data_IF_744673582908
#
_entry.id   IF_744673582908
#
_cell.length_a   1.000
_cell.length_b   1.000
_cell.length_c   1.000
_cell.angle_alpha   90.00
_cell.angle_beta   90.00
_cell.angle_gamma   90.00
#
_symmetry.space_group_name_H-M   'P 1'
#
loop_
_entity.id
_entity.type
_entity.pdbx_description
1 polymer ?
#
# COMPACT_ATOMS: atom_id res chain seq x y z
N UNK A 1 -0.62 23.92 14.01
CA UNK A 1 -0.72 22.56 13.23
C UNK A 1 -2.40 21.42 13.87
N UNK A 2 -3.01 21.43 12.94
CA UNK A 2 -4.16 20.75 13.16
C UNK A 2 -3.82 19.13 13.59
N UNK A 3 -4.08 18.87 15.21
CA UNK A 3 -3.83 17.83 15.47
C UNK A 3 -4.63 16.93 14.81
N UNK A 4 -5.46 16.74 14.44
CA UNK A 4 -6.50 15.86 13.78
C UNK A 4 -6.08 15.23 12.52
N UNK A 5 -5.88 13.78 12.55
CA UNK A 5 -5.44 13.15 11.65
C UNK A 5 -6.14 12.90 10.56
N UNK A 6 -6.18 13.61 9.44
CA UNK A 6 -6.83 13.34 8.07
C UNK A 6 -7.15 12.16 7.49
N UNK A 7 -5.93 11.32 7.27
CA UNK A 7 -5.44 10.01 6.48
C UNK A 7 -4.52 9.50 7.19
N UNK A 8 -4.74 8.01 7.19
CA UNK A 8 -3.99 7.08 7.45
C UNK A 8 -3.28 6.61 6.02
N UNK A 9 -2.21 6.29 5.64
CA UNK A 9 -2.11 5.63 4.55
C UNK A 9 -0.99 4.19 4.64
N UNK A 10 -1.51 3.15 4.00
CA UNK A 10 -0.68 1.77 4.01
C UNK A 10 0.00 1.90 3.05
N UNK A 11 1.64 1.46 2.89
CA UNK A 11 2.54 1.44 1.59
C UNK A 11 2.78 -0.42 1.65
N UNK A 12 3.08 -0.60 2.60
CA UNK A 12 3.39 -2.41 2.08
C UNK A 12 2.62 -3.07 3.64
N UNK A 13 2.53 -4.45 3.30
CA UNK A 13 2.28 -5.55 4.38
C UNK A 13 2.87 -6.62 3.51
N UNK A 14 3.35 -7.87 4.78
CA UNK A 14 3.25 -9.10 4.30
C UNK A 14 2.74 -10.17 3.33
N UNK A 15 2.87 -10.41 2.22
CA UNK A 15 1.91 -11.04 1.48
C UNK A 15 2.43 -12.98 1.65
N UNK A 16 3.29 -13.61 2.28
CA UNK A 16 3.98 -14.57 2.54
C UNK A 16 3.70 -15.16 4.15
N UNK A 17 2.59 -16.31 3.74
CA UNK A 17 2.25 -16.86 5.26
C UNK A 17 3.15 -18.46 5.40
N UNK A 18 4.37 -17.50 6.26
CA UNK A 18 5.64 -18.67 6.65
C UNK A 18 4.89 -19.52 7.53
N UNK A 19 4.11 -18.67 8.57
CA UNK A 19 3.74 -19.55 9.73
C UNK A 19 2.99 -20.68 9.29
N UNK A 20 2.09 -20.66 7.87
CA UNK A 20 1.06 -21.43 7.53
C UNK A 20 1.64 -22.65 6.24
N UNK A 21 3.06 -22.09 6.17
CA UNK A 21 3.88 -22.85 5.51
C UNK A 21 4.56 -23.84 6.15
N UNK A 22 4.79 -23.10 7.05
CA UNK A 22 5.68 -24.12 8.54
C UNK A 22 4.72 -25.48 9.31
N UNK A 23 3.60 -25.63 8.75
CA UNK A 23 2.94 -26.34 8.75
C UNK A 23 2.46 -27.50 8.05
N UNK A 24 2.87 -27.33 6.73
CA UNK A 24 2.63 -28.41 5.76
C UNK A 24 3.45 -29.84 6.66
N UNK A 25 3.01 -31.10 6.22
CA UNK A 25 3.59 -32.24 6.29
C UNK A 25 5.52 -32.47 5.44
N UNK A 26 6.40 -31.03 5.59
CA UNK A 26 7.49 -31.32 5.25
C UNK A 26 8.10 -32.64 4.37
N UNK A 27 7.88 -33.53 5.71
CA UNK A 27 8.79 -34.84 5.77
C UNK A 27 8.11 -36.03 5.05
N UNK A 28 6.64 -35.43 4.08
CA UNK A 28 6.08 -36.21 3.88
C UNK A 28 5.84 -36.05 2.14
N UNK A 29 6.90 -35.14 1.41
CA UNK A 29 6.23 -34.99 -0.32
C UNK A 29 7.88 -34.57 -0.24
N UNK A 30 8.77 -35.55 -0.87
CA UNK A 30 10.03 -35.04 -1.63
C UNK A 30 9.96 -33.81 -2.24
N UNK A 31 8.69 -33.18 -2.93
CA UNK A 31 8.65 -31.87 -3.88
C UNK A 31 9.52 -30.97 -2.86
N UNK A 32 8.71 -31.00 -1.04
CA UNK A 32 8.81 -29.93 -0.58
C UNK A 32 10.36 -29.99 -0.15
N UNK A 33 11.06 -30.62 -0.18
CA UNK A 33 12.65 -31.19 0.01
C UNK A 33 13.50 -30.23 -1.25
N UNK A 34 12.48 -30.30 -2.23
CA UNK A 34 13.53 -29.85 -3.66
C UNK A 34 12.78 -28.45 -4.09
N UNK A 35 11.84 -27.83 -3.56
CA UNK A 35 11.37 -26.75 -3.41
C UNK A 35 12.10 -25.42 -3.26
N UNK A 36 12.83 -25.51 -4.75
CA UNK A 36 14.31 -24.08 -4.69
C UNK A 36 13.29 -22.84 -4.79
N UNK A 37 12.02 -22.77 -4.74
CA UNK A 37 11.47 -21.52 -5.55
C UNK A 37 11.09 -20.45 -4.01
N UNK A 38 11.39 -20.75 -3.01
CA UNK A 38 10.76 -20.17 -1.58
C UNK A 38 12.06 -19.45 -1.11
N UNK A 39 12.00 -18.43 -1.11
CA UNK A 39 13.08 -17.10 -0.44
C UNK A 39 13.03 -17.18 1.10
N UNK A 40 13.10 -18.62 1.50
CA UNK A 40 12.62 -18.87 2.53
C UNK A 40 14.25 -20.27 3.44
N UNK A 41 14.16 -19.71 4.64
CA UNK A 41 15.17 -20.69 5.04
C UNK A 41 14.45 -21.73 6.23
N UNK A 42 14.42 -22.89 6.06
CA UNK A 42 14.04 -23.88 7.15
C UNK A 42 15.07 -24.31 8.39
N UNK A 43 14.60 -23.57 9.39
CA UNK A 43 15.63 -23.33 10.70
C UNK A 43 14.86 -23.30 11.64
N UNK A 44 15.66 -24.45 12.71
CA UNK A 44 14.46 -24.21 14.14
C UNK A 44 13.34 -25.12 14.54
N UNK A 45 12.91 -25.74 13.14
CA UNK A 45 11.22 -26.52 12.76
C UNK A 45 11.14 -25.21 12.77
N UNK A 46 10.77 -24.57 11.70
CA UNK A 46 9.90 -23.84 10.78
C UNK A 46 10.86 -23.09 9.55
N UNK A 47 9.61 -22.76 8.47
CA UNK A 47 10.45 -21.61 7.29
C UNK A 47 10.24 -20.27 7.99
N UNK A 48 11.75 -19.62 7.66
CA UNK A 48 11.62 -17.96 8.13
C UNK A 48 12.09 -17.46 6.72
N UNK A 49 12.03 -15.86 6.88
CA UNK A 49 12.36 -15.23 5.90
C UNK A 49 13.98 -15.73 6.02
N UNK A 50 14.63 -15.36 4.78
CA UNK A 50 16.27 -15.26 4.36
C UNK A 50 16.71 -14.42 5.68
N UNK A 51 15.89 -12.85 5.73
CA UNK A 51 16.29 -12.52 6.53
C UNK A 51 16.25 -12.12 8.25
N UNK A 52 15.58 -13.36 8.40
CA UNK A 52 15.33 -13.58 9.62
C UNK A 52 16.95 -14.56 10.27
N UNK A 53 17.61 -15.17 9.25
CA UNK A 53 18.41 -15.78 10.12
C UNK A 53 19.67 -14.29 10.50
N UNK A 54 19.68 -13.38 9.86
CA UNK A 54 20.74 -12.64 10.31
C UNK A 54 19.33 -11.36 11.50
N UNK A 55 18.48 -11.68 11.78
CA UNK A 55 17.64 -11.18 13.01
C UNK A 55 18.33 -12.61 14.17
N UNK A 56 18.02 -13.28 13.56
CA UNK A 56 18.61 -14.15 14.45
C UNK A 56 19.69 -14.46 15.22
N UNK A 57 20.51 -14.02 14.26
CA UNK A 57 22.30 -13.89 14.52
C UNK A 57 22.54 -12.32 15.61
N UNK A 58 22.07 -11.60 15.09
CA UNK A 58 21.87 -10.01 15.59
C UNK A 58 20.81 -9.83 16.64
N UNK A 59 19.51 -10.30 17.17
CA UNK A 59 18.97 -10.16 18.08
C UNK A 59 18.69 -11.28 19.05
N UNK A 60 19.24 -12.49 18.54
CA UNK A 60 18.70 -13.59 19.24
C UNK A 60 17.34 -14.29 19.02
N UNK A 61 16.60 -14.10 18.22
CA UNK A 61 15.50 -13.87 17.83
C UNK A 61 14.51 -13.85 16.32
N UNK A 62 13.36 -14.75 15.95
CA UNK A 62 13.02 -14.29 15.11
C UNK A 62 12.19 -13.01 14.62
N UNK A 63 11.68 -12.46 13.46
CA UNK A 63 10.84 -11.27 13.25
C UNK A 63 9.45 -11.48 13.77
N UNK A 64 8.82 -12.77 13.42
CA UNK A 64 7.63 -13.47 14.07
C UNK A 64 7.15 -13.21 15.33
N UNK A 65 8.59 -13.61 16.27
CA UNK A 65 8.73 -13.55 17.36
C UNK A 65 8.60 -12.60 18.49
N UNK A 66 8.69 -11.27 17.62
CA UNK A 66 9.36 -9.61 18.17
C UNK A 66 7.84 -9.61 18.36
N UNK A 67 7.68 -7.84 19.39
CA UNK A 67 7.05 -7.12 19.22
C UNK A 67 6.98 -6.19 18.37
N UNK A 68 5.90 -5.17 18.48
CA UNK A 68 6.68 -4.20 16.95
C UNK A 68 7.15 -3.19 17.54
N UNK A 69 7.86 -2.85 18.46
CA UNK A 69 8.94 -2.04 18.89
C UNK A 69 10.12 -2.31 18.28
N UNK A 70 10.44 -3.72 18.45
CA UNK A 70 11.11 -4.48 17.94
C UNK A 70 11.31 -4.95 16.30
N UNK A 71 10.16 -5.39 16.14
CA UNK A 71 10.07 -5.33 14.52
C UNK A 71 10.39 -4.34 13.81
N UNK A 72 10.31 -3.28 14.27
CA UNK A 72 11.22 -1.69 13.79
C UNK A 72 12.50 -1.86 13.55
N UNK A 73 12.91 -2.44 14.52
CA UNK A 73 14.78 -2.41 14.70
C UNK A 73 14.98 -3.61 13.65
N UNK A 74 14.18 -4.40 13.72
CA UNK A 74 15.07 -5.91 12.82
C UNK A 74 14.80 -5.80 10.92
N UNK A 75 15.29 -6.71 10.47
CA UNK A 75 15.65 -6.95 9.20
C UNK A 75 14.33 -7.42 8.50
N UNK A 76 13.56 -6.94 7.42
CA UNK A 76 12.49 -7.49 7.09
C UNK A 76 12.38 -6.87 5.13
N UNK A 77 11.87 -7.56 4.17
CA UNK A 77 11.62 -7.27 2.88
C UNK A 77 11.32 -5.76 2.98
N UNK A 78 10.54 -5.56 3.99
CA UNK A 78 10.25 -3.61 3.66
C UNK A 78 11.22 -3.06 4.13
N UNK A 79 11.95 -2.96 4.71
CA UNK A 79 13.52 -2.09 5.09
C UNK A 79 13.58 -0.93 4.57
N UNK A 80 13.37 -0.84 3.10
CA UNK A 80 13.07 0.54 2.02
C UNK A 80 11.54 0.94 2.35
N UNK A 81 11.96 2.34 2.85
CA UNK A 81 10.20 2.66 2.23
C UNK A 81 9.85 3.00 1.22
N UNK A 82 8.48 2.35 1.02
CA UNK A 82 7.83 2.99 -0.64
C UNK A 82 7.52 4.30 -0.68
N UNK A 83 7.98 4.57 -1.75
CA UNK A 83 7.58 5.79 -2.40
C UNK A 83 6.24 5.77 -2.58
N UNK A 84 5.57 5.08 -3.02
CA UNK A 84 4.18 5.27 -3.29
C UNK A 84 3.53 5.93 -2.41
N UNK A 85 3.16 5.72 -1.15
CA UNK A 85 2.46 6.69 -0.07
C UNK A 85 2.77 7.69 -0.16
N UNK A 86 3.86 7.76 -0.11
CA UNK A 86 5.16 9.26 -0.02
C UNK A 86 4.36 10.39 -1.14
N UNK A 87 4.33 9.52 -2.23
CA UNK A 87 3.74 10.87 -3.67
C UNK A 87 2.32 10.36 -3.60
N UNK A 88 1.71 9.73 -2.90
CA UNK A 88 0.06 9.70 -2.95
C UNK A 88 -0.29 10.58 -2.10
N UNK A 89 0.35 10.74 -0.81
CA UNK A 89 -0.23 12.12 0.21
C UNK A 89 0.48 13.43 -0.19
N UNK A 90 1.88 13.51 -0.87
CA UNK A 90 2.09 14.37 -1.24
C UNK A 90 1.02 15.80 -1.38
N UNK A 91 0.15 15.94 -2.40
CA UNK A 91 -0.40 16.64 -2.81
C UNK A 91 -1.35 16.99 -1.61
N UNK A 92 -1.87 16.28 -0.72
CA UNK A 92 -2.46 16.27 0.62
C UNK A 92 -1.98 17.27 1.62
N UNK A 93 -0.59 17.00 1.96
CA UNK A 93 0.17 17.32 2.82
C UNK A 93 0.38 18.87 2.70
N UNK A 94 0.85 19.28 1.06
CA UNK A 94 0.87 20.49 0.54
C UNK A 94 -0.18 21.22 1.23
N UNK A 95 -1.67 20.89 0.49
CA UNK A 95 -2.99 21.41 1.03
C UNK A 95 -2.98 21.85 2.38
N UNK A 96 -2.30 21.18 3.71
CA UNK A 96 -2.20 21.07 5.47
C UNK A 96 -2.73 19.98 6.05
N UNK A 97 -3.18 19.17 4.78
CA UNK A 97 -4.17 17.96 5.88
C UNK A 97 -2.95 17.31 6.31
N UNK A 98 -3.10 16.57 7.17
CA UNK A 98 -2.16 15.65 8.11
C UNK A 98 -2.41 14.33 7.65
N UNK A 99 -1.53 13.60 7.04
CA UNK A 99 -1.25 12.55 6.36
C UNK A 99 -0.40 11.79 7.08
N UNK A 100 -1.02 10.24 7.74
CA UNK A 100 0.22 9.26 8.04
C UNK A 100 0.52 8.53 7.15
N UNK A 101 1.62 8.06 7.35
CA UNK A 101 2.39 7.01 6.40
C UNK A 101 2.86 5.57 7.35
N UNK A 102 2.01 4.51 7.31
CA UNK A 102 2.78 3.45 7.52
C UNK A 102 3.21 2.74 5.97
N UNK A 103 4.65 2.33 6.97
CA UNK A 103 5.64 1.80 5.87
C UNK A 103 5.30 0.21 5.37
N UNK A 104 5.40 0.15 6.45
CA UNK A 104 5.64 -1.90 6.98
C UNK A 104 4.32 -2.17 7.77
N UNK A 105 2.76 -2.05 7.84
CA UNK A 105 1.85 -2.60 8.53
C UNK A 105 2.63 -3.65 9.51
N UNK A 106 3.30 -4.79 9.41
CA UNK A 106 3.97 -5.87 10.33
C UNK A 106 4.52 -5.43 11.48
N UNK A 107 5.23 -4.29 10.90
CA UNK A 107 6.14 -3.38 12.08
C UNK A 107 5.37 -2.66 12.80
N UNK A 108 4.15 -1.84 12.16
CA UNK A 108 4.04 -0.70 12.71
C UNK A 108 2.27 -0.64 12.60
N UNK A 109 1.82 -1.90 13.53
CA UNK A 109 1.12 -2.25 13.41
C UNK A 109 0.16 -1.40 14.44
N UNK A 110 0.68 -1.37 15.86
CA UNK A 110 0.94 -0.69 17.09
C UNK A 110 0.10 0.74 16.73
N UNK A 111 0.77 1.15 16.17
CA UNK A 111 1.07 2.82 15.85
C UNK A 111 0.06 3.25 14.90
N UNK A 112 -0.34 1.88 13.79
CA UNK A 112 -1.64 2.29 12.87
C UNK A 112 -2.53 2.63 14.26
N UNK A 113 -2.70 1.23 15.01
CA UNK A 113 -4.27 1.31 16.13
C UNK A 113 -4.41 2.64 16.84
N UNK A 114 -3.22 3.17 17.47
CA UNK A 114 -3.06 4.12 18.21
C UNK A 114 -3.38 5.35 17.15
N UNK A 115 -3.02 5.35 16.19
CA UNK A 115 -3.30 6.70 15.12
C UNK A 115 -5.11 6.97 15.37
N UNK A 116 -5.33 5.52 14.41
CA UNK A 116 -6.55 5.83 14.21
C UNK A 116 -7.40 5.63 15.38
N UNK A 117 -7.49 5.46 16.65
CA UNK A 117 -8.37 5.55 17.71
C UNK A 117 -8.06 7.10 18.26
N UNK A 118 -7.53 8.16 17.66
CA UNK A 118 -7.26 9.51 17.75
C UNK A 118 -8.52 10.11 17.10
N UNK A 119 -9.00 9.27 16.03
CA UNK A 119 -9.63 9.89 14.51
C UNK A 119 -11.26 9.65 15.55
N UNK A 120 -12.24 10.65 14.66
CA UNK A 120 -13.66 10.18 15.28
C UNK A 120 -14.09 9.45 14.16
N UNK A 121 -13.44 9.02 13.01
CA UNK A 121 -13.64 8.47 11.76
C UNK A 121 -12.72 7.95 11.19
N UNK A 122 -12.02 6.70 11.32
CA UNK A 122 -10.89 6.28 10.69
C UNK A 122 -11.19 6.17 9.31
N UNK A 123 -10.32 7.24 8.61
CA UNK A 123 -9.57 7.12 7.32
C UNK A 123 -8.43 6.05 6.92
N UNK A 124 -8.39 5.24 6.06
CA UNK A 124 -7.39 3.91 5.96
C UNK A 124 -7.22 3.55 4.48
N UNK A 125 -6.63 4.26 3.89
CA UNK A 125 -6.37 4.35 2.80
C UNK A 125 -5.29 2.82 2.41
N UNK A 126 -5.11 2.16 1.45
CA UNK A 126 -4.35 1.06 1.05
C UNK A 126 -3.59 1.61 0.14
N UNK A 127 -2.38 1.08 -0.12
CA UNK A 127 -1.76 0.84 -1.44
C UNK A 127 -1.67 -0.44 -1.54
N UNK A 128 -2.13 -0.88 -3.00
CA UNK A 128 -2.18 -2.09 -3.49
C UNK A 128 -1.23 -2.28 -4.00
N UNK A 129 -0.22 -1.72 -4.35
CA UNK A 129 0.94 -1.89 -5.29
C UNK A 129 1.57 -3.40 -4.89
N UNK A 130 1.93 -3.85 -3.77
CA UNK A 130 2.68 -5.06 -3.72
C UNK A 130 1.40 -6.00 -2.95
N UNK A 131 0.14 -5.60 -3.26
CA UNK A 131 -0.83 -6.64 -2.88
C UNK A 131 -1.17 -7.22 -4.10
N UNK A 132 -1.11 -8.74 -4.25
CA UNK A 132 -1.65 -9.41 -5.25
C UNK A 132 -2.69 -10.65 -5.77
N UNK A 133 -3.80 -9.90 -4.78
CA UNK A 133 -5.04 -10.97 -4.28
C UNK A 133 -6.01 -10.16 -3.45
N UNK A 134 -7.16 -10.42 -4.04
CA UNK A 134 -8.78 -9.68 -2.83
C UNK A 134 -8.29 -10.31 -1.63
N UNK A 135 -7.73 -11.91 -1.31
CA UNK A 135 -7.86 -12.41 -0.36
C UNK A 135 -6.69 -11.87 0.93
N UNK A 136 -5.60 -11.52 0.24
CA UNK A 136 -4.64 -10.41 0.93
C UNK A 136 -5.29 -9.42 1.51
N UNK A 137 -5.99 -8.37 0.80
CA UNK A 137 -6.49 -7.26 1.19
C UNK A 137 -7.34 -7.55 2.14
N UNK A 138 -8.59 -8.57 2.05
CA UNK A 138 -9.58 -8.96 2.93
C UNK A 138 -8.64 -8.96 4.14
N UNK A 139 -7.95 -10.31 4.31
CA UNK A 139 -6.70 -10.55 5.44
C UNK A 139 -6.66 -8.94 6.21
N UNK A 140 -6.13 -8.22 5.69
CA UNK A 140 -5.53 -7.06 6.01
C UNK A 140 -6.74 -6.26 6.63
N UNK A 141 -7.47 -6.05 6.01
CA UNK A 141 -8.55 -5.79 6.49
C UNK A 141 -9.41 -6.21 7.69
N UNK A 142 -9.19 -7.53 7.88
CA UNK A 142 -9.73 -7.81 8.71
C UNK A 142 -8.77 -7.76 9.92
N UNK A 143 -7.81 -7.84 10.00
CA UNK A 143 -6.88 -7.48 10.96
C UNK A 143 -7.31 -6.23 11.71
N UNK A 144 -7.13 -5.11 10.95
CA UNK A 144 -7.48 -3.91 11.51
C UNK A 144 -8.92 -3.65 12.08
N UNK A 145 -9.96 -3.92 11.27
CA UNK A 145 -10.83 -3.99 11.96
C UNK A 145 -11.10 -5.32 13.28
N UNK A 146 -10.24 -5.64 13.81
CA UNK A 146 -10.45 -6.42 14.95
C UNK A 146 -10.08 -5.29 16.27
N UNK A 147 -9.61 -4.18 15.81
CA UNK A 147 -8.57 -2.96 16.91
C UNK A 147 -9.59 -2.08 16.18
N UNK A 148 -9.60 -1.96 15.54
CA UNK A 148 -10.08 -0.20 14.52
C UNK A 148 -11.53 -0.49 14.11
N UNK A 149 -13.08 0.20 15.29
CA UNK A 149 -14.16 0.44 14.63
C UNK A 149 -14.56 1.21 13.39
N UNK A 150 -15.21 1.27 12.90
CA UNK A 150 -15.87 2.34 11.73
C UNK A 150 -15.07 2.88 11.19
N UNK A 151 -13.81 1.83 10.52
CA UNK A 151 -13.18 2.49 9.75
C UNK A 151 -13.70 2.35 8.08
N UNK A 152 -12.86 3.51 7.66
CA UNK A 152 -13.50 3.82 5.98
C UNK A 152 -12.19 3.26 5.52
N UNK A 153 -12.48 2.37 4.73
CA UNK A 153 -11.39 1.97 3.61
C UNK A 153 -11.69 2.32 2.24
N UNK A 154 -10.37 2.95 2.04
CA UNK A 154 -9.88 3.48 0.63
C UNK A 154 -8.53 2.58 -0.07
N UNK A 155 -8.81 2.62 -1.35
CA UNK A 155 -7.66 1.23 -2.08
C UNK A 155 -7.54 1.90 -3.03
N UNK A 156 -6.91 1.67 -3.47
CA UNK A 156 -5.58 2.21 -4.67
C UNK A 156 -4.33 1.50 -4.80
N UNK A 157 -3.93 1.88 -6.75
CA UNK A 157 -2.74 1.22 -6.90
C UNK A 157 -2.45 0.32 -7.72
N UNK A 158 -1.31 -0.74 -8.35
CA UNK A 158 -1.17 -1.63 -9.69
C UNK A 158 -2.63 -2.84 -9.20
N UNK A 159 -2.53 -3.05 -8.26
CA UNK A 159 -3.35 -4.36 -8.07
C UNK A 159 -4.58 -3.52 -8.83
N UNK A 160 -5.25 -2.88 -8.20
CA UNK A 160 -6.93 -2.01 -8.24
C UNK A 160 -6.74 -1.68 -10.01
N UNK A 161 -5.63 -1.05 -10.53
CA UNK A 161 -5.45 -0.60 -11.58
C UNK A 161 -5.60 -1.64 -12.81
N UNK A 162 -4.52 -2.63 -12.21
CA UNK A 162 -4.57 -3.81 -13.38
C UNK A 162 -5.79 -4.66 -13.34
N UNK A 163 -6.80 -4.72 -12.06
CA UNK A 163 -8.22 -5.28 -11.93
C UNK A 163 -9.21 -5.00 -13.57
N UNK A 164 -9.08 -3.40 -13.40
CA UNK A 164 -9.81 -2.69 -13.91
C UNK A 164 -9.63 -2.92 -15.73
N UNK A 165 -8.35 -2.44 -15.45
CA UNK A 165 -7.45 -2.56 -17.26
C UNK A 165 -7.68 -3.94 -18.02
N UNK A 166 -7.92 -5.03 -17.23
CA UNK A 166 -8.05 -6.41 -17.74
C UNK A 166 -9.80 -6.48 -18.16
N UNK A 167 -10.72 -6.56 -16.73
CA UNK A 167 -11.68 -6.88 -16.78
C UNK A 167 -12.92 -5.48 -16.63
N UNK A 168 -12.28 -4.26 -16.75
CA UNK A 168 -13.66 -3.48 -16.68
C UNK A 168 -13.71 -2.66 -14.77
N UNK A 169 -14.19 -1.79 -14.56
CA UNK A 169 -14.77 -0.90 -13.35
C UNK A 169 -16.23 -2.03 -12.30
N UNK A 170 -16.64 -2.76 -13.50
CA UNK A 170 -17.32 -3.51 -12.38
C UNK A 170 -17.11 -4.67 -11.77
N UNK A 171 -15.85 -4.72 -11.94
CA UNK A 171 -15.19 -6.41 -11.11
C UNK A 171 -14.88 -6.02 -9.70
N UNK A 172 -14.69 -4.21 -9.17
CA UNK A 172 -14.41 -4.22 -8.16
C UNK A 172 -15.48 -3.97 -7.10
N UNK A 173 -17.48 -4.09 -7.76
CA UNK A 173 -17.93 -4.41 -6.84
C UNK A 173 -18.64 -5.02 -5.85
N UNK A 174 -17.97 -6.77 -6.40
CA UNK A 174 -18.10 -7.69 -5.38
C UNK A 174 -17.01 -7.76 -4.27
N UNK A 175 -15.86 -7.74 -4.87
CA UNK A 175 -14.68 -7.50 -3.72
C UNK A 175 -14.88 -6.67 -2.82
N UNK A 176 -15.05 -5.40 -3.36
CA UNK A 176 -14.99 -4.02 -2.15
C UNK A 176 -16.65 -4.43 -1.52
N UNK A 177 -18.17 -4.45 -1.80
CA UNK A 177 -18.75 -4.96 -1.35
C UNK A 177 -18.00 -6.25 0.18
N UNK A 178 -17.73 -7.26 -0.46
CA UNK A 178 -17.24 -8.44 0.60
C UNK A 178 -16.35 -7.94 1.50
N UNK A 179 -15.64 -7.30 1.54
CA UNK A 179 -14.66 -6.40 2.37
C UNK A 179 -14.98 -5.64 3.19
N UNK A 180 -16.19 -4.95 2.56
CA UNK A 180 -16.84 -3.60 3.32
C UNK A 180 -15.45 -2.12 2.81
N UNK A 181 -14.97 -2.18 1.89
CA UNK A 181 -14.61 -0.91 0.99
C UNK A 181 -15.09 0.19 0.96
N UNK A 182 -15.31 1.19 1.50
CA UNK A 182 -16.03 2.25 0.82
C UNK A 182 -15.72 3.20 -0.71
N UNK A 183 -14.01 3.18 -0.74
CA UNK A 183 -13.64 3.93 -1.94
C UNK A 183 -12.56 3.23 -2.81
N UNK A 184 -12.56 3.02 -3.97
CA UNK A 184 -11.58 2.22 -4.62
C UNK A 184 -11.30 3.59 -6.03
N UNK A 185 -10.20 3.97 -5.89
CA UNK A 185 -9.37 4.93 -7.07
C UNK A 185 -8.36 3.75 -7.96
N UNK A 186 -8.52 3.90 -8.97
CA UNK A 186 -8.54 3.19 -10.42
C UNK A 186 -7.76 3.60 -11.84
N UNK A 187 -7.21 4.61 -11.01
CA UNK A 187 -5.85 4.89 -11.79
C UNK A 187 -4.84 5.18 -11.81
N UNK A 188 -3.90 5.17 -13.04
CA UNK A 188 -2.05 5.76 -12.63
C UNK A 188 -2.16 7.13 -12.08
N UNK A 189 -0.78 7.59 -11.26
CA UNK A 189 -1.08 9.10 -10.81
C UNK A 189 -2.26 9.26 -10.39
N UNK A 190 -2.78 9.03 -9.49
CA UNK A 190 -4.06 9.62 -8.96
C UNK A 190 -3.96 10.29 -7.42
N UNK A 191 -2.70 10.71 -7.32
CA UNK A 191 -2.19 11.53 -6.25
C UNK A 191 -3.38 12.53 -6.30
N UNK A 192 -3.77 13.25 -7.39
CA UNK A 192 -4.75 14.32 -7.35
C UNK A 192 -6.33 14.12 -7.18
N UNK A 193 -6.43 12.95 -7.41
CA UNK A 193 -7.71 11.96 -7.32
C UNK A 193 -7.68 11.60 -5.76
N UNK A 194 -7.03 11.47 -4.71
CA UNK A 194 -7.09 11.00 -3.79
C UNK A 194 -7.18 12.53 -2.87
N UNK A 195 -6.61 13.48 -3.16
CA UNK A 195 -6.89 14.79 -2.96
C UNK A 195 -8.29 15.04 -2.73
N UNK A 196 -8.54 15.35 -4.29
CA UNK A 196 -10.03 15.72 -4.23
C UNK A 196 -11.09 14.64 -3.38
N UNK A 197 -10.98 13.40 -3.63
CA UNK A 197 -11.91 12.39 -2.63
C UNK A 197 -11.72 12.92 -1.52
N UNK A 198 -10.28 12.91 -0.69
CA UNK A 198 -10.57 13.39 1.02
C UNK A 198 -10.95 15.04 1.34
N UNK A 199 -10.86 15.97 0.31
CA UNK A 199 -11.60 17.04 -0.16
C UNK A 199 -13.08 17.20 0.22
N UNK A 200 -13.86 15.94 -0.70
CA UNK A 200 -15.31 16.07 -0.86
C UNK A 200 -16.02 14.24 -0.08
N UNK A 201 -15.38 13.79 0.68
CA UNK A 201 -15.47 12.72 1.27
C UNK A 201 -16.81 13.14 2.46
N UNK A 202 -16.77 14.11 2.97
CA UNK A 202 -17.95 14.45 3.93
C UNK A 202 -19.45 14.62 3.12
N UNK A 203 -19.14 15.47 2.24
CA UNK A 203 -20.23 16.53 1.52
C UNK A 203 -21.03 15.13 0.75
N UNK A 204 -20.42 14.21 0.25
CA UNK A 204 -20.86 12.91 -0.40
C UNK A 204 -21.10 13.29 -2.15
N UNK A 205 -20.24 14.32 -2.25
CA UNK A 205 -20.35 14.78 -3.94
C UNK A 205 -19.38 14.36 -4.34
N UNK A 206 -18.91 13.72 -5.24
CA UNK A 206 -17.97 13.07 -6.05
C UNK A 206 -17.91 13.89 -7.58
N UNK A 207 -18.39 15.05 -7.69
CA UNK A 207 -18.66 15.51 -9.30
C UNK A 207 -16.75 15.65 -9.71
N UNK A 208 -16.02 15.97 -8.57
CA UNK A 208 -14.66 16.49 -9.33
C UNK A 208 -13.54 15.39 -8.88
N UNK A 209 -14.27 14.45 -8.31
CA UNK A 209 -13.09 12.91 -8.00
C UNK A 209 -13.26 12.25 -9.09
N UNK A 210 -12.02 12.04 -10.69
CA UNK A 210 -11.92 11.10 -11.50
C UNK A 210 -11.62 9.79 -10.86
N UNK A 211 -11.88 8.71 -11.72
CA UNK A 211 -11.39 7.32 -11.77
C UNK A 211 -11.66 6.63 -10.12
N UNK A 212 -13.13 7.10 -9.46
CA UNK A 212 -13.10 6.35 -8.30
C UNK A 212 -15.11 5.97 -8.35
N UNK A 213 -14.23 4.29 -7.62
CA UNK A 213 -15.50 3.95 -7.51
C UNK A 213 -16.18 3.64 -5.95
N UNK A 214 -17.45 3.79 -5.91
CA UNK A 214 -17.70 4.20 -4.36
C UNK A 214 -19.45 3.46 -4.09
N UNK A 215 -19.69 3.18 -3.14
CA UNK A 215 -21.54 3.15 -2.76
C UNK A 215 -22.37 4.42 -2.79
N UNK A 216 -23.48 4.83 -3.25
CA UNK A 216 -24.52 5.39 -3.12
C UNK A 216 -25.45 4.62 -2.86
N UNK A 217 -26.43 4.92 -1.35
CA UNK A 217 -27.42 4.21 -0.97
C UNK A 217 -27.12 2.61 -1.94
N UNK A 218 -26.35 1.99 -1.42
CA UNK A 218 -26.33 0.63 -1.78
C UNK A 218 -26.00 0.40 -3.11
N UNK A 219 -25.75 1.56 -3.84
CA UNK A 219 -26.10 1.06 -5.63
C UNK A 219 -24.14 1.39 -5.74
N UNK A 220 -23.49 0.73 -6.67
CA UNK A 220 -21.94 0.90 -6.98
C UNK A 220 -21.99 1.75 -7.84
N UNK A 221 -21.22 2.90 -8.13
CA UNK A 221 -21.24 3.82 -8.91
C UNK A 221 -19.75 4.29 -9.14
N UNK A 222 -19.77 5.00 -10.03
CA UNK A 222 -18.52 5.23 -10.72
C UNK A 222 -18.33 6.75 -11.26
N UNK A 223 -17.18 7.07 -11.46
CA UNK A 223 -17.20 8.47 -11.72
C UNK A 223 -16.53 8.74 -13.15
N UNK A 224 -16.03 9.48 -13.82
CA UNK A 224 -15.61 10.23 -15.10
C UNK A 224 -14.04 9.09 -14.96
N UNK A 225 -14.03 8.11 -15.70
CA UNK A 225 -12.42 7.94 -16.33
C UNK A 225 -11.21 9.11 -17.10
N UNK A 226 -10.72 9.14 -16.21
CA UNK A 226 -9.64 10.17 -16.92
C UNK A 226 -7.98 9.69 -16.88
N UNK A 227 -7.52 9.66 -17.55
CA UNK A 227 -6.25 9.79 -17.34
C UNK A 227 -5.37 10.41 -16.71
N UNK A 228 -4.54 10.65 -16.09
CA UNK A 228 -3.95 11.50 -14.94
C UNK A 228 -2.23 11.94 -15.54
N UNK A 229 -1.98 12.73 -15.73
CA UNK A 229 -0.56 13.08 -16.31
C UNK A 229 0.41 12.78 -15.01
N UNK A 230 1.56 12.21 -15.28
CA UNK A 230 2.50 11.66 -14.06
C UNK A 230 2.84 12.67 -13.79
N UNK A 231 2.60 13.43 -11.98
CA UNK A 231 2.48 13.54 -11.29
C UNK A 231 4.19 14.51 -11.17
N UNK A 232 4.92 13.53 -11.41
CA UNK A 232 6.55 14.25 -11.93
C UNK A 232 6.58 15.28 -12.81
N UNK A 233 5.73 15.38 -13.31
CA UNK A 233 5.38 16.60 -14.11
C UNK A 233 4.83 18.01 -13.55
N UNK A 234 4.16 18.04 -12.30
CA UNK A 234 3.77 18.88 -11.75
C UNK A 234 4.97 19.48 -10.80
N UNK A 235 4.77 20.59 -10.32
CA UNK A 235 5.89 21.57 -9.54
C UNK A 235 6.15 21.29 -8.01
N UNK A 236 4.68 20.21 -7.97
CA UNK A 236 4.24 20.41 -6.54
C UNK A 236 5.13 19.06 -5.88
N UNK A 237 6.25 19.78 -5.33
CA UNK A 237 7.35 19.14 -4.34
C UNK A 237 6.64 17.84 -3.18
N UNK A 238 6.96 16.68 -3.20
CA UNK A 238 6.62 15.87 -1.92
C UNK A 238 7.41 17.21 -0.42
N UNK A 239 6.79 16.90 0.60
CA UNK A 239 7.42 17.55 1.05
C UNK A 239 8.04 17.21 2.36
N UNK A 240 9.50 16.80 1.82
CA UNK A 240 10.08 15.76 2.52
C UNK A 240 10.37 16.15 4.17
N UNK A 241 10.44 16.96 4.27
CA UNK A 241 10.88 17.49 5.70
C UNK A 241 9.69 17.49 6.80
N UNK A 242 8.24 17.09 6.34
CA UNK A 242 6.93 16.64 7.24
C UNK A 242 7.13 15.11 7.03
N UNK A 243 7.46 14.53 5.92
CA UNK A 243 6.93 13.22 6.10
C UNK A 243 8.43 12.27 7.34
N UNK A 244 7.37 11.47 7.67
CA UNK A 244 7.71 10.70 8.75
C UNK A 244 8.53 9.59 7.62
N UNK A 245 9.53 9.26 8.23
CA UNK A 245 10.52 7.94 7.19
C UNK A 245 11.20 7.02 8.21
N UNK A 246 11.20 5.53 7.52
CA UNK A 246 11.54 4.52 8.72
C UNK A 246 12.97 4.99 9.08
N UNK A 247 13.70 5.26 10.15
CA UNK A 247 15.14 5.20 11.03
C UNK A 247 15.74 4.21 10.57
N UNK A 248 15.50 3.07 10.43
CA UNK A 248 16.21 1.52 10.20
C UNK A 248 16.91 1.75 9.12
N UNK A 249 16.51 2.71 8.41
CA UNK A 249 17.38 2.99 6.72
C UNK A 249 17.19 4.56 6.22
N UNK A 250 18.65 4.13 5.47
CA UNK A 250 19.62 5.59 5.57
C UNK A 250 19.28 5.70 3.82
N UNK A 251 18.60 4.85 3.12
CA UNK A 251 18.05 5.34 1.40
C UNK A 251 16.58 5.55 1.68
N UNK A 252 16.50 7.19 0.66
CA UNK A 252 14.91 7.34 0.13
C UNK A 252 15.39 6.75 -1.66
N UNK A 253 13.76 6.37 -1.70
CA UNK A 253 13.22 6.47 -3.20
C UNK A 253 13.15 7.58 -3.95
N UNK A 254 13.68 7.94 -5.08
CA UNK A 254 13.09 9.33 -6.11
C UNK A 254 12.61 8.42 -7.10
N UNK A 255 11.75 9.76 -7.56
CA UNK A 255 11.52 9.73 -9.10
C UNK A 255 11.64 10.39 -10.13
N UNK A 256 13.26 10.37 -10.68
CA UNK A 256 13.09 10.95 -11.93
C UNK A 256 12.72 10.49 -12.94
N UNK A 257 11.80 9.73 -13.34
CA UNK A 257 10.61 9.34 -14.18
C UNK A 257 9.76 8.48 -14.69
N UNK A 258 8.66 9.02 -15.32
CA UNK A 258 7.21 7.84 -14.94
C UNK A 258 7.11 7.26 -16.14
N UNK A 259 6.63 6.14 -16.36
CA UNK A 259 6.75 5.26 -17.65
C UNK A 259 8.33 4.68 -18.18
N UNK A 260 8.21 4.17 -19.55
CA UNK A 260 9.36 3.41 -20.35
C UNK A 260 9.26 3.31 -21.48
N UNK A 261 10.49 3.46 -22.40
CA UNK A 261 10.60 3.32 -23.80
C UNK A 261 10.54 2.42 -24.60
N UNK A 262 10.94 1.38 -23.53
CA UNK A 262 10.87 -0.78 -24.31
C UNK A 262 9.93 -0.71 -24.23
N UNK A 263 9.65 -2.06 -25.14
CA UNK A 263 8.66 -2.86 -25.21
C UNK A 263 8.38 -4.52 -24.96
N UNK A 264 8.97 -4.67 -23.91
CA UNK A 264 9.29 -6.07 -23.66
C UNK A 264 7.79 -6.82 -24.06
N UNK A 265 8.30 -8.22 -24.13
CA UNK A 265 7.51 -8.88 -24.25
C UNK A 265 6.50 -8.92 -23.08
N UNK A 266 6.63 -8.96 -21.92
CA UNK A 266 6.32 -9.60 -20.35
C UNK A 266 6.10 -8.17 -20.05
N UNK A 267 6.21 -6.92 -20.39
CA UNK A 267 5.95 -5.61 -19.28
C UNK A 267 5.16 -4.85 -19.66
N UNK A 268 3.82 -4.82 -19.29
CA UNK A 268 2.62 -4.13 -19.29
C UNK A 268 2.77 -2.24 -19.09
N UNK A 269 4.12 -2.08 -18.59
CA UNK A 269 4.31 -0.73 -18.02
C UNK A 269 4.36 0.71 -19.34
N UNK A 270 4.93 0.37 -19.90
CA UNK A 270 4.89 1.02 -21.24
C UNK A 270 3.49 1.50 -21.75
N UNK A 271 2.73 0.76 -21.88
CA UNK A 271 1.15 0.83 -22.55
C UNK A 271 1.02 1.42 -20.95
N UNK A 272 0.48 1.08 -19.94
CA UNK A 272 0.22 1.40 -18.49
C UNK A 272 0.16 3.00 -18.29
N UNK A 273 1.64 3.47 -18.29
CA UNK A 273 2.11 4.88 -18.80
C UNK A 273 1.89 5.77 -19.28
N UNK A 274 1.18 5.07 -20.88
CA UNK A 274 1.44 5.78 -21.83
C UNK A 274 2.88 6.34 -21.77
N UNK A 275 3.59 6.26 -22.46
CA UNK A 275 5.30 6.04 -22.80
C UNK A 275 5.77 6.57 -21.51
N UNK A 276 7.12 7.47 -21.88
CA UNK A 276 8.14 7.76 -20.77
C UNK A 276 7.78 9.09 -20.42
N UNK A 277 8.42 9.78 -19.23
CA UNK A 277 8.10 11.07 -18.83
C UNK A 277 9.04 11.45 -17.66
N UNK A 278 10.30 12.26 -18.41
CA UNK A 278 11.16 11.84 -17.54
C UNK A 278 10.74 13.65 -16.57
N UNK A 279 11.21 14.00 -15.24
CA UNK A 279 11.54 14.99 -14.54
C UNK A 279 12.27 15.93 -14.95
N UNK A 280 11.89 16.92 -15.33
CA UNK A 280 12.81 18.50 -15.46
C UNK A 280 13.74 18.55 -14.68
N UNK A 281 14.97 18.83 -14.97
CA UNK A 281 16.01 19.23 -13.81
C UNK A 281 15.75 19.79 -13.23
N UNK A 282 14.98 20.87 -12.58
CA UNK A 282 14.33 21.88 -11.52
C UNK A 282 13.38 21.08 -10.54
N UNK A 283 13.39 19.34 -11.01
CA UNK A 283 12.58 18.94 -9.49
C UNK A 283 13.21 18.15 -8.66
N UNK A 284 14.57 17.49 -8.99
CA UNK A 284 15.51 17.11 -8.16
C UNK A 284 15.97 17.75 -7.74
#
# INVERSE_FOLDING_TARGET
MNDKIDLIIIGKFETVDYKGYSQFPIDRIDMYKDLVQLRMVYMDGGFHHFLDIFNKAKYGRYYEQSNFAEKREMYNIWNLPSLNPALAVAPMLNQGFNCKIINNLDSEFDILVEWAQTMEQPRIAISSTFLLSWTVIGKLIKKIRMEVNNATFIIGGAFINDQVAIKGVSTLEKPLRKYNISYAIHSYNSERDLLNLMQQIESNDFSDVNNLVYFKEDKFCSTKEQWNSPYINEKDIPPWNIIDLPKNNKTIQLRSSSGCTFKCSFCTYPVSSKGFHPAEMDYL
#
